data_IF_513314657183
#
_entry.id   IF_513314657183
#
_cell.length_a   1.000
_cell.length_b   1.000
_cell.length_c   1.000
_cell.angle_alpha   90.00
_cell.angle_beta   90.00
_cell.angle_gamma   90.00
#
_symmetry.space_group_name_H-M   'P 1'
#
loop_
_entity.id
_entity.type
_entity.pdbx_description
1 polymer ?
#
# COMPACT_ATOMS: atom_id res chain seq x y z
N UNK A 1 14.63 -3.59 17.87
CA UNK A 1 13.98 -2.28 18.04
C UNK A 1 13.46 -1.50 16.93
N UNK A 2 14.24 -1.78 16.01
CA UNK A 2 13.90 -1.09 14.25
C UNK A 2 12.49 -2.03 14.03
N UNK A 3 12.24 -3.34 13.91
CA UNK A 3 10.93 -4.05 12.93
C UNK A 3 9.75 -3.50 13.81
N UNK A 4 9.79 -3.51 15.01
CA UNK A 4 9.09 -2.90 16.15
C UNK A 4 8.22 -1.29 15.39
N UNK A 5 9.21 -0.65 14.87
CA UNK A 5 8.56 0.80 14.77
C UNK A 5 8.15 0.86 13.07
N UNK A 6 8.72 -0.24 12.34
CA UNK A 6 7.91 -0.56 11.09
C UNK A 6 7.18 -1.23 10.99
N UNK A 7 6.27 -2.05 11.66
CA UNK A 7 4.89 -2.74 12.11
C UNK A 7 3.98 -1.47 12.34
N UNK A 8 4.70 -1.03 13.48
CA UNK A 8 3.79 0.67 13.77
C UNK A 8 3.74 1.07 12.62
N UNK A 9 4.08 1.75 11.49
CA UNK A 9 4.00 2.08 10.62
C UNK A 9 3.09 1.54 9.29
N UNK A 10 3.51 0.11 9.57
CA UNK A 10 2.08 -0.74 8.34
C UNK A 10 0.82 -0.74 9.35
N UNK A 11 0.73 -0.85 10.73
CA UNK A 11 -0.77 -0.64 11.38
C UNK A 11 -1.27 0.69 11.20
N UNK A 12 -0.64 1.95 10.78
CA UNK A 12 -1.34 3.13 10.70
C UNK A 12 -1.75 3.37 9.00
N UNK A 13 -1.10 2.35 8.12
CA UNK A 13 -1.79 2.04 7.13
C UNK A 13 -3.08 2.22 6.64
N UNK A 14 -3.58 1.24 7.60
CA UNK A 14 -4.71 0.55 7.42
C UNK A 14 -5.75 1.23 8.20
N UNK A 15 -5.46 2.11 9.20
CA UNK A 15 -6.09 2.84 10.08
C UNK A 15 -6.56 4.25 9.60
N UNK A 16 -6.14 4.67 8.47
CA UNK A 16 -6.27 5.69 7.46
C UNK A 16 -7.68 5.69 6.13
N UNK A 17 -7.73 4.44 6.49
CA UNK A 17 -9.35 4.37 5.40
C UNK A 17 -10.59 4.96 6.06
N UNK A 18 -10.66 5.18 6.80
CA UNK A 18 -11.65 5.65 7.81
C UNK A 18 -11.63 7.34 8.45
N UNK A 19 -11.71 8.29 7.24
CA UNK A 19 -12.40 9.82 7.04
C UNK A 19 -12.28 10.42 6.52
N UNK A 20 -13.64 10.73 5.77
CA UNK A 20 -14.00 11.51 5.10
C UNK A 20 -14.01 11.02 3.72
N UNK A 21 -14.99 10.12 3.45
CA UNK A 21 -16.36 10.53 2.34
C UNK A 21 -16.89 11.91 2.85
N UNK A 22 -16.72 12.87 3.03
CA UNK A 22 -16.89 14.38 2.89
C UNK A 22 -17.62 15.00 1.40
N UNK A 23 -18.98 14.43 1.89
CA UNK A 23 -19.90 15.21 0.80
C UNK A 23 -19.61 16.75 -0.12
N UNK A 24 -19.48 16.44 -1.71
CA UNK A 24 -19.48 17.16 -2.38
C UNK A 24 -21.24 17.37 -2.59
N UNK A 25 -22.38 17.70 -1.84
CA UNK A 25 -23.40 18.18 -2.00
C UNK A 25 -23.02 19.64 -2.52
N UNK A 26 -22.07 20.30 -3.50
CA UNK A 26 -22.26 21.93 -3.39
C UNK A 26 -22.88 21.52 -4.66
N UNK A 27 -24.07 22.55 -4.46
CA UNK A 27 -24.94 22.57 -5.29
C UNK A 27 -24.39 23.18 -6.84
N UNK A 28 -24.50 22.32 -7.99
CA UNK A 28 -24.06 22.77 -9.07
C UNK A 28 -24.88 24.02 -9.19
N UNK A 29 -24.73 25.44 -9.36
CA UNK A 29 -25.23 26.19 -9.61
C UNK A 29 -25.80 26.09 -11.37
N UNK A 30 -26.98 25.98 -11.59
CA UNK A 30 -26.93 25.47 -13.02
C UNK A 30 -26.92 27.03 -13.79
N UNK A 31 -25.74 27.16 -14.31
CA UNK A 31 -25.54 28.75 -15.17
C UNK A 31 -26.16 28.70 -16.09
N UNK A 32 -27.53 29.08 -16.09
CA UNK A 32 -28.58 29.37 -17.07
C UNK A 32 -27.50 29.99 -18.24
N UNK A 33 -26.94 29.03 -19.41
CA UNK A 33 -26.43 29.57 -20.37
C UNK A 33 -26.91 30.38 -21.63
N UNK A 34 -26.89 31.95 -21.40
CA UNK A 34 -27.82 32.73 -22.31
C UNK A 34 -27.59 32.01 -23.69
N UNK A 35 -28.66 32.04 -24.59
CA UNK A 35 -29.04 31.02 -25.68
C UNK A 35 -28.61 31.89 -26.97
N UNK A 36 -28.26 33.22 -26.54
CA UNK A 36 -27.49 33.89 -28.10
C UNK A 36 -26.40 34.01 -27.69
N UNK A 37 -25.55 33.44 -27.92
CA UNK A 37 -24.01 33.79 -28.66
C UNK A 37 -23.71 32.62 -29.85
N UNK A 38 -23.03 33.45 -30.99
CA UNK A 38 -22.89 33.38 -32.43
C UNK A 38 -22.00 31.91 -32.39
N UNK A 39 -22.08 30.87 -33.06
CA UNK A 39 -21.73 29.78 -33.16
C UNK A 39 -19.89 30.03 -33.82
N UNK A 40 -19.58 31.44 -33.98
CA UNK A 40 -18.11 31.50 -34.83
C UNK A 40 -17.30 31.80 -33.68
N UNK A 41 -17.61 32.53 -32.83
CA UNK A 41 -16.85 33.33 -32.01
C UNK A 41 -16.53 31.99 -30.48
N UNK A 42 -17.24 30.61 -30.63
CA UNK A 42 -17.00 29.57 -29.53
C UNK A 42 -15.54 28.95 -30.08
N UNK A 43 -15.27 28.69 -31.09
CA UNK A 43 -13.98 28.59 -32.16
C UNK A 43 -12.80 29.21 -31.20
N UNK A 44 -13.02 30.67 -30.97
CA UNK A 44 -11.80 30.90 -30.44
C UNK A 44 -11.12 31.19 -29.26
N UNK A 45 -11.96 30.64 -28.23
CA UNK A 45 -11.71 30.78 -26.61
C UNK A 45 -11.78 29.64 -25.49
N UNK A 46 -11.63 28.38 -26.31
CA UNK A 46 -11.19 27.43 -25.22
C UNK A 46 -10.09 26.98 -24.88
N UNK A 47 -9.95 26.84 -23.36
CA UNK A 47 -8.36 25.96 -22.94
C UNK A 47 -8.38 24.86 -24.64
N UNK A 48 -6.78 25.26 -24.63
CA UNK A 48 -6.52 23.66 -25.90
C UNK A 48 -6.67 22.74 -24.87
N UNK A 49 -7.35 21.62 -25.28
CA UNK A 49 -7.36 20.21 -24.25
C UNK A 49 -6.06 20.21 -23.93
N UNK A 50 -4.95 20.25 -24.91
CA UNK A 50 -3.66 19.99 -24.09
C UNK A 50 -2.90 20.36 -23.35
N UNK A 51 -3.12 21.69 -22.67
CA UNK A 51 -2.83 22.39 -21.97
C UNK A 51 -3.30 22.18 -20.17
N UNK A 52 -4.71 21.70 -20.46
CA UNK A 52 -5.42 20.76 -19.05
C UNK A 52 -4.93 19.58 -18.78
N UNK A 53 -4.29 18.60 -19.84
CA UNK A 53 -3.65 17.28 -19.79
C UNK A 53 -2.27 17.53 -19.17
N UNK A 54 -1.59 18.82 -19.26
CA UNK A 54 -0.22 19.21 -19.12
C UNK A 54 0.03 19.49 -17.76
N UNK A 55 -0.65 21.13 -17.27
CA UNK A 55 -1.46 21.10 -15.54
C UNK A 55 -1.49 20.13 -14.94
N UNK A 56 -2.26 18.87 -15.53
CA UNK A 56 -2.65 17.87 -14.29
C UNK A 56 -2.11 16.76 -14.28
N UNK A 57 -1.03 16.79 -15.64
CA UNK A 57 0.45 16.16 -15.20
C UNK A 57 1.67 16.73 -14.50
N UNK A 58 1.44 17.61 -14.34
CA UNK A 58 2.72 18.46 -13.73
C UNK A 58 2.11 18.68 -12.60
N UNK A 59 1.00 18.85 -11.89
CA UNK A 59 0.21 18.67 -10.56
C UNK A 59 0.25 17.34 -9.97
N UNK A 60 0.30 16.41 -10.75
CA UNK A 60 0.87 14.89 -10.12
C UNK A 60 2.21 14.77 -10.10
N UNK A 61 2.98 15.19 -11.15
CA UNK A 61 4.56 14.82 -10.47
C UNK A 61 4.86 15.98 -9.38
N UNK A 62 4.21 16.77 -9.19
CA UNK A 62 4.56 17.60 -8.06
C UNK A 62 4.50 17.03 -6.18
N UNK A 63 2.81 16.04 -6.57
CA UNK A 63 2.60 15.00 -5.81
C UNK A 63 3.73 14.40 -5.53
N UNK A 64 3.64 13.33 -6.62
CA UNK A 64 4.59 11.99 -6.22
C UNK A 64 5.62 12.67 -6.39
N UNK A 65 6.31 13.51 -6.34
CA UNK A 65 7.88 14.35 -5.01
C UNK A 65 7.24 14.61 -4.03
N UNK A 66 6.35 14.74 -3.57
CA UNK A 66 5.97 15.13 -2.02
C UNK A 66 5.64 13.89 -1.62
N UNK A 67 5.14 12.98 -2.08
CA UNK A 67 5.22 11.40 -1.18
C UNK A 67 6.48 10.84 -1.46
N UNK A 68 7.49 10.82 -2.32
CA UNK A 68 8.50 9.96 -2.52
C UNK A 68 9.37 10.95 -1.18
N UNK A 69 9.54 12.40 -1.32
CA UNK A 69 10.18 13.13 -0.25
C UNK A 69 9.55 12.32 1.62
N UNK A 70 8.39 12.33 1.83
CA UNK A 70 7.80 11.77 2.74
C UNK A 70 9.28 10.33 3.45
N UNK A 71 9.42 9.94 2.55
CA UNK A 71 10.65 8.99 2.99
C UNK A 71 11.97 8.89 3.07
N UNK A 72 12.15 10.40 2.91
CA UNK A 72 13.72 10.81 3.60
C UNK A 72 13.65 11.88 5.26
N UNK A 73 13.61 10.58 5.60
CA UNK A 73 13.31 10.91 7.21
C UNK A 73 14.60 11.43 7.58
N UNK A 74 15.87 10.94 7.36
CA UNK A 74 17.31 11.42 7.64
C UNK A 74 17.96 13.23 7.63
N UNK A 75 18.89 13.10 8.59
CA UNK A 75 19.04 14.91 8.45
C UNK A 75 20.63 14.73 7.35
N UNK A 76 20.62 15.72 6.85
CA UNK A 76 21.73 15.89 5.97
C UNK A 76 23.32 16.12 7.48
N UNK A 77 24.28 16.22 6.37
CA UNK A 77 25.58 17.04 7.52
C UNK A 77 25.35 18.32 7.84
N UNK A 78 24.44 19.21 7.50
CA UNK A 78 24.04 20.36 8.09
C UNK A 78 23.25 20.16 9.21
N UNK A 79 22.62 19.12 9.47
CA UNK A 79 21.03 18.57 10.66
C UNK A 79 20.27 19.24 9.93
N UNK A 80 19.82 19.66 8.64
CA UNK A 80 18.90 19.67 7.89
C UNK A 80 17.93 18.54 7.77
N UNK A 81 16.69 18.41 7.57
CA UNK A 81 16.08 17.20 6.91
C UNK A 81 15.80 16.79 5.65
N UNK A 82 16.12 16.32 4.82
CA UNK A 82 16.55 16.12 3.49
C UNK A 82 14.99 16.23 2.99
N UNK A 83 13.76 15.61 3.89
CA UNK A 83 12.58 15.62 3.13
C UNK A 83 12.13 17.32 2.95
N UNK A 84 12.72 18.13 3.69
CA UNK A 84 12.09 19.70 3.51
C UNK A 84 13.14 19.89 2.46
N UNK A 85 13.90 20.17 2.29
CA UNK A 85 15.16 20.52 1.25
C UNK A 85 14.64 20.01 -0.23
N UNK A 86 13.94 18.58 0.11
CA UNK A 86 13.27 18.17 -1.54
C UNK A 86 12.23 18.94 -1.94
N UNK A 87 11.07 19.18 -0.88
CA UNK A 87 10.18 20.08 -0.75
C UNK A 87 9.99 21.39 -1.15
N UNK A 88 11.21 22.09 -0.46
CA UNK A 88 11.57 23.46 -1.17
C UNK A 88 12.15 23.70 -2.54
N UNK A 89 13.34 22.88 -2.81
CA UNK A 89 13.77 22.65 -4.66
C UNK A 89 12.89 22.24 -5.20
N UNK A 90 11.98 21.69 -5.10
CA UNK A 90 10.64 21.21 -5.56
C UNK A 90 9.24 21.95 -5.70
N UNK A 91 9.26 23.08 -4.90
CA UNK A 91 8.41 24.28 -5.15
C UNK A 91 9.17 25.28 -5.38
N UNK A 92 10.29 25.52 -5.79
CA UNK A 92 11.39 26.50 -6.38
C UNK A 92 11.34 26.28 -7.79
N UNK A 93 11.10 24.96 -7.93
CA UNK A 93 11.65 24.34 -9.43
C UNK A 93 10.03 24.77 -10.37
N UNK A 94 9.33 24.65 -9.32
CA UNK A 94 7.75 24.26 -10.16
C UNK A 94 7.57 26.14 -10.64
N UNK A 95 7.50 27.03 -9.41
CA UNK A 95 7.70 28.55 -9.39
C UNK A 95 8.08 28.90 -10.24
N UNK A 96 9.40 28.44 -10.29
CA UNK A 96 10.09 29.12 -11.73
C UNK A 96 9.48 28.78 -13.10
N UNK A 97 9.00 27.19 -12.97
CA UNK A 97 8.34 26.83 -14.29
C UNK A 97 7.14 27.37 -14.33
N UNK A 98 6.23 28.14 -13.52
CA UNK A 98 5.16 28.80 -13.37
C UNK A 98 4.62 29.69 -15.07
N UNK A 99 5.81 30.44 -15.82
CA UNK A 99 5.13 30.98 -16.48
C UNK A 99 5.14 30.73 -18.07
N UNK A 100 6.18 29.23 -17.93
CA UNK A 100 6.57 28.52 -19.00
C UNK A 100 5.25 28.53 -20.08
N UNK A 101 5.14 28.76 -21.39
CA UNK A 101 3.75 28.70 -22.46
C UNK A 101 4.06 27.67 -23.72
N UNK A 102 5.74 27.44 -23.52
CA UNK A 102 6.09 26.54 -24.94
C UNK A 102 5.65 25.12 -24.33
N UNK A 103 4.83 24.33 -24.98
CA UNK A 103 4.42 23.33 -24.42
C UNK A 103 5.57 22.01 -24.46
N UNK A 104 6.50 22.33 -25.53
CA UNK A 104 7.74 21.48 -26.09
C UNK A 104 8.69 21.42 -24.55
N UNK A 105 8.61 22.62 -23.91
CA UNK A 105 9.41 23.06 -22.67
C UNK A 105 9.34 22.20 -21.92
N UNK A 106 7.72 22.38 -21.35
CA UNK A 106 7.27 21.89 -20.15
C UNK A 106 7.11 20.17 -20.54
N UNK A 107 6.78 19.79 -21.70
CA UNK A 107 6.97 18.77 -22.07
C UNK A 107 8.65 18.09 -21.51
N UNK A 108 9.20 18.77 -21.95
CA UNK A 108 10.68 17.91 -21.42
C UNK A 108 11.23 17.96 -19.95
N UNK A 109 10.52 19.07 -19.40
CA UNK A 109 10.92 19.26 -18.21
C UNK A 109 10.05 18.24 -16.93
N UNK A 110 8.46 17.73 -17.25
CA UNK A 110 7.92 16.31 -17.14
C UNK A 110 8.43 15.49 -17.20
N UNK A 111 9.04 15.17 -18.22
CA UNK A 111 9.64 13.43 -18.53
C UNK A 111 10.82 13.36 -17.78
N UNK A 112 11.78 14.84 -17.44
CA UNK A 112 12.85 14.62 -17.46
C UNK A 112 12.63 14.19 -15.60
N UNK A 113 11.35 15.21 -15.31
CA UNK A 113 11.45 14.94 -13.59
C UNK A 113 10.96 13.44 -13.11
N UNK A 114 9.99 13.01 -13.94
CA UNK A 114 9.66 11.78 -14.05
C UNK A 114 10.89 10.64 -13.98
N UNK A 115 11.43 10.88 -14.68
CA UNK A 115 12.72 10.08 -14.76
C UNK A 115 13.64 9.88 -13.92
N UNK A 116 13.87 11.54 -13.44
CA UNK A 116 14.85 11.51 -11.92
C UNK A 116 14.10 10.71 -10.54
N UNK A 117 12.78 10.77 -10.70
CA UNK A 117 12.18 10.28 -9.65
C UNK A 117 12.44 9.02 -9.37
N UNK A 118 11.53 8.52 -10.64
CA UNK A 118 12.03 6.59 -11.23
C UNK A 118 13.33 6.22 -10.61
N UNK A 119 14.46 6.87 -11.01
CA UNK A 119 15.73 6.58 -10.62
C UNK A 119 15.84 6.83 -9.15
N UNK A 120 15.45 7.82 -8.77
CA UNK A 120 15.46 8.16 -7.13
C UNK A 120 14.68 6.79 -6.32
N UNK A 121 13.03 6.58 -6.61
CA UNK A 121 12.92 5.63 -5.80
C UNK A 121 13.47 3.75 -5.91
N UNK A 122 13.91 4.46 -7.12
CA UNK A 122 14.18 2.86 -7.68
C UNK A 122 15.85 2.13 -6.32
N UNK A 123 16.35 3.37 -6.80
CA UNK A 123 17.90 3.30 -5.46
C UNK A 123 17.14 3.08 -4.61
N UNK A 124 15.93 4.17 -3.71
CA UNK A 124 15.49 3.53 -2.10
C UNK A 124 14.92 1.79 -2.59
N UNK A 125 14.22 1.65 -3.22
CA UNK A 125 13.61 0.40 -3.31
C UNK A 125 14.76 -0.82 -3.22
N UNK A 126 16.01 -0.75 -4.11
CA UNK A 126 16.84 -1.77 -4.21
C UNK A 126 17.60 -1.50 -3.01
N UNK A 127 18.22 -0.55 -2.43
CA UNK A 127 18.39 -0.29 -1.15
C UNK A 127 17.37 -1.29 0.57
N UNK A 128 16.45 -0.50 0.45
CA UNK A 128 15.29 -1.26 1.17
C UNK A 128 15.32 -2.94 1.10
N UNK A 129 15.06 -3.16 -0.25
CA UNK A 129 15.16 -4.91 -0.27
C UNK A 129 16.69 -5.59 0.17
N UNK A 130 18.03 -5.06 0.11
CA UNK A 130 19.08 -5.23 0.41
C UNK A 130 19.07 -5.25 2.42
N UNK A 131 18.58 -4.23 2.59
CA UNK A 131 18.51 -4.55 3.91
C UNK A 131 17.50 -5.54 4.31
N UNK A 132 16.30 -5.57 4.54
CA UNK A 132 15.32 -6.81 4.56
C UNK A 132 15.82 -8.00 4.32
N UNK A 133 16.29 -8.47 3.25
CA UNK A 133 17.24 -9.67 3.22
C UNK A 133 18.43 -10.04 4.12
N UNK A 134 19.42 -8.74 4.00
CA UNK A 134 20.17 -9.02 5.38
C UNK A 134 19.78 -9.41 6.88
N UNK A 135 19.02 -8.80 7.29
CA UNK A 135 17.88 -8.87 8.25
C UNK A 135 17.45 -10.39 8.52
N UNK A 136 16.66 -10.85 7.30
CA UNK A 136 16.65 -12.33 6.74
C UNK A 136 17.71 -12.85 7.62
N UNK A 137 18.58 -12.78 6.45
CA UNK A 137 20.40 -14.05 6.90
C UNK A 137 20.50 -13.78 8.26
N UNK A 138 20.49 -12.28 8.77
CA UNK A 138 21.19 -12.24 10.01
C UNK A 138 19.89 -13.06 10.81
N UNK A 139 18.65 -13.24 11.35
CA UNK A 139 17.80 -13.91 11.80
C UNK A 139 17.73 -15.36 11.29
N UNK A 140 18.01 -15.85 10.24
CA UNK A 140 18.16 -17.25 10.08
C UNK A 140 19.46 -17.98 10.43
N UNK A 141 20.59 -16.86 10.76
CA UNK A 141 21.54 -17.36 11.37
C UNK A 141 21.52 -17.83 12.69
N UNK A 142 20.17 -17.29 13.44
CA UNK A 142 19.86 -17.44 14.72
C UNK A 142 18.82 -18.54 14.90
N UNK A 143 18.78 -19.34 13.87
CA UNK A 143 17.39 -20.53 13.84
C UNK A 143 18.03 -21.44 14.17
N UNK A 144 17.53 -22.07 15.11
CA UNK A 144 17.81 -23.45 15.68
C UNK A 144 17.30 -24.30 15.46
N UNK A 145 18.59 -25.14 14.52
CA UNK A 145 18.34 -26.32 13.73
C UNK A 145 17.52 -27.18 14.83
N UNK A 146 15.89 -28.01 14.24
CA UNK A 146 15.39 -28.48 14.77
C UNK A 146 13.56 -28.07 15.45
N UNK A 147 13.71 -27.45 15.64
CA UNK A 147 12.36 -26.80 16.20
C UNK A 147 11.74 -25.92 14.81
N UNK A 148 10.16 -26.46 14.98
CA UNK A 148 9.08 -26.15 14.19
C UNK A 148 8.95 -24.63 14.27
N UNK A 149 8.45 -24.26 13.34
CA UNK A 149 8.21 -22.35 13.79
C UNK A 149 6.73 -22.66 14.53
N UNK A 150 6.40 -21.45 15.09
CA UNK A 150 5.24 -21.56 16.03
C UNK A 150 3.88 -21.81 14.65
N UNK A 151 4.02 -21.16 13.60
CA UNK A 151 3.06 -21.20 12.45
C UNK A 151 3.07 -22.31 11.74
N UNK A 152 4.15 -22.95 11.65
CA UNK A 152 4.02 -24.61 11.26
C UNK A 152 3.83 -25.75 12.01
N UNK A 153 3.90 -25.38 13.72
CA UNK A 153 2.91 -26.51 14.42
C UNK A 153 1.61 -25.95 14.74
N UNK A 154 1.09 -24.80 13.93
CA UNK A 154 0.17 -24.37 13.94
C UNK A 154 -0.26 -25.07 12.46
N UNK A 155 -0.06 -25.03 11.75
CA UNK A 155 -0.39 -25.70 10.67
C UNK A 155 -1.00 -27.23 10.89
N UNK A 156 0.23 -27.79 11.39
CA UNK A 156 0.34 -29.75 11.59
C UNK A 156 -0.97 -29.71 12.58
N UNK A 157 -1.30 -28.91 13.70
CA UNK A 157 -2.65 -29.02 14.78
C UNK A 157 -4.15 -28.94 13.99
N UNK A 158 -3.96 -27.43 12.80
CA UNK A 158 -5.17 -27.42 12.20
C UNK A 158 -5.62 -28.60 10.63
N UNK A 159 -3.89 -29.02 10.39
CA UNK A 159 -3.97 -30.41 9.57
C UNK A 159 -5.02 -31.84 10.72
N UNK A 160 -4.14 -31.91 11.38
CA UNK A 160 -4.66 -33.12 12.62
C UNK A 160 -5.87 -32.68 12.74
N UNK A 161 -6.25 -31.40 13.14
CA UNK A 161 -7.68 -31.57 13.74
C UNK A 161 -9.04 -31.67 12.70
N UNK A 162 -8.33 -31.19 11.23
CA UNK A 162 -9.15 -31.57 9.71
C UNK A 162 -8.91 -32.89 9.64
N UNK A 163 -7.89 -33.90 9.85
CA UNK A 163 -8.09 -35.32 10.04
C UNK A 163 -8.87 -35.59 10.89
N UNK A 164 -8.87 -35.68 11.99
CA UNK A 164 -9.72 -36.11 13.23
C UNK A 164 -11.02 -35.90 13.29
N UNK A 165 -11.77 -34.69 12.42
CA UNK A 165 -12.85 -34.77 12.37
C UNK A 165 -12.98 -35.36 10.89
N UNK A 166 -12.58 -35.47 9.89
CA UNK A 166 -13.11 -36.13 8.43
C UNK A 166 -12.89 -37.71 9.21
N UNK A 167 -11.68 -37.85 9.77
CA UNK A 167 -12.09 -39.33 10.26
C UNK A 167 -13.01 -39.75 10.83
N UNK A 168 -13.56 -39.35 12.09
CA UNK A 168 -15.03 -39.07 12.78
C UNK A 168 -16.08 -38.91 11.96
N UNK A 169 -16.52 -37.95 11.19
CA UNK A 169 -17.47 -38.35 10.06
C UNK A 169 -17.80 -39.01 9.14
N UNK A 170 -16.69 -40.14 9.03
CA UNK A 170 -16.64 -41.31 7.90
C UNK A 170 -17.30 -42.57 8.92
N UNK A 171 -16.34 -42.47 10.17
CA UNK A 171 -16.89 -43.68 11.05
C UNK A 171 -18.00 -43.83 11.29
N UNK A 172 -18.87 -42.62 11.39
CA UNK A 172 -20.44 -42.45 11.43
C UNK A 172 -21.52 -43.14 10.50
N UNK A 173 -20.92 -43.45 9.32
CA UNK A 173 -21.63 -44.04 8.35
C UNK A 173 -21.62 -45.69 7.99
N UNK A 174 -20.64 -46.01 8.31
CA UNK A 174 -20.28 -47.60 8.40
C UNK A 174 -20.72 -48.06 9.95
N UNK A 175 -21.96 -47.74 10.65
CA UNK A 175 -22.96 -48.94 11.43
C UNK A 175 -22.43 -50.09 11.18
N UNK A 176 -21.33 -50.69 11.68
CA UNK A 176 -21.67 -52.06 11.95
C UNK A 176 -21.64 -51.85 13.24
N UNK A 177 -22.74 -52.28 13.54
CA UNK A 177 -23.16 -52.62 15.06
C UNK A 177 -22.84 -54.24 15.20
N UNK A 178 -21.99 -54.28 16.03
CA UNK A 178 -20.91 -55.86 16.84
C UNK A 178 -21.51 -55.45 18.26
N UNK A 179 -22.78 -55.80 18.62
CA UNK A 179 -22.65 -56.11 20.08
C UNK A 179 -22.24 -56.96 20.61
N UNK A 180 -21.37 -56.99 21.64
CA UNK A 180 -20.21 -57.71 22.77
C UNK A 180 -20.34 -56.61 24.07
N UNK A 181 -21.28 -56.66 24.64
CA UNK A 181 -21.06 -56.87 26.39
C UNK A 181 -21.30 -58.06 26.71
N UNK A 182 -20.14 -58.84 27.22
CA UNK A 182 -20.42 -59.87 28.23
C UNK A 182 -21.24 -59.77 29.14
N UNK A 183 -22.08 -59.94 29.84
CA UNK A 183 -22.84 -60.78 31.21
C UNK A 183 -21.65 -60.68 32.26
N UNK A 184 -22.01 -60.08 33.32
CA UNK A 184 -21.36 -60.34 34.52
C UNK A 184 -22.62 -60.74 35.18
N UNK A 185 -22.80 -62.03 35.71
CA UNK A 185 -23.70 -62.22 37.17
C UNK A 185 -22.93 -62.33 38.00
N UNK A 186 -23.17 -62.02 39.30
CA UNK A 186 -22.58 -62.73 40.31
C UNK A 186 -22.04 -61.84 41.64
N UNK A 187 -22.58 -61.65 42.47
CA UNK A 187 -22.49 -61.99 44.04
C UNK A 187 -22.77 -61.00 44.97
N UNK A 188 -24.31 -61.78 45.48
CA UNK A 188 -24.95 -61.02 46.68
C UNK A 188 -23.60 -61.13 48.06
N UNK A 189 -23.88 -59.87 48.92
CA UNK A 189 -23.49 -60.37 50.45
C UNK A 189 -24.72 -59.44 50.94
N UNK A 190 -26.03 -60.32 51.51
CA UNK A 190 -26.49 -60.48 52.56
C UNK A 190 -27.06 -61.92 52.88
#
# INVERSE_FOLDING_TARGET
RLVKMWSHLQKLRNSALLIRRGCYQGQRKFISFPEDRDPVELVKEGPRPELNVIRKESLRLYREILRAARHFTWADKDGKIWRDKLIASARKEFEDARYEKDPEIISRLLIGGRSALEQVTDRMAIKARKLIDEEQQQTKGLHIPGQKSAVEQGRERDEMAWKLDWHSRHNIVTGQGNGSSPFNQGSERR
#
